data_IF_122573922799
#
_entry.id   IF_122573922799
#
_cell.length_a   1.000
_cell.length_b   1.000
_cell.length_c   1.000
_cell.angle_alpha   90.00
_cell.angle_beta   90.00
_cell.angle_gamma   90.00
#
_symmetry.space_group_name_H-M   'P 1'
#
loop_
_entity.id
_entity.type
_entity.pdbx_description
1 polymer ?
#
# COMPACT_ATOMS: atom_id res chain seq x y z
N UNK A 1 -14.21 13.27 46.83
CA UNK A 1 -14.28 13.49 45.52
C UNK A 1 -13.09 13.29 44.64
N UNK A 2 -12.35 12.04 44.28
CA UNK A 2 -11.24 12.09 43.25
C UNK A 2 -11.97 12.41 42.36
N UNK A 3 -11.50 13.22 41.12
CA UNK A 3 -11.88 12.97 39.71
C UNK A 3 -10.87 12.29 38.93
N UNK A 4 -11.23 10.91 38.83
CA UNK A 4 -10.25 10.15 37.40
C UNK A 4 -10.33 10.96 36.33
N UNK A 5 -8.86 11.51 35.82
CA UNK A 5 -8.54 11.74 34.77
C UNK A 5 -8.53 10.40 33.94
N UNK A 6 -9.39 10.86 33.08
CA UNK A 6 -9.11 9.50 31.46
C UNK A 6 -7.74 9.99 30.57
N UNK A 7 -6.78 9.70 30.94
CA UNK A 7 -6.15 9.36 29.86
C UNK A 7 -6.43 8.73 28.67
N UNK A 8 -6.44 9.37 27.52
CA UNK A 8 -6.77 8.86 26.22
C UNK A 8 -5.45 7.99 25.68
N UNK A 9 -5.42 7.15 24.86
CA UNK A 9 -4.43 6.67 24.19
C UNK A 9 -3.39 7.45 23.90
N UNK A 10 -2.07 7.56 24.34
CA UNK A 10 -0.83 8.31 23.73
C UNK A 10 -0.70 7.88 22.53
N UNK A 11 -0.92 8.92 21.14
CA UNK A 11 -0.16 8.30 20.06
C UNK A 11 1.18 8.78 19.90
N UNK A 12 1.54 7.52 19.91
CA UNK A 12 3.30 7.47 20.13
C UNK A 12 3.75 7.68 18.91
N UNK A 13 4.15 9.55 18.38
CA UNK A 13 4.66 9.61 18.08
C UNK A 13 6.19 9.43 18.02
N UNK A 14 6.76 8.10 17.49
CA UNK A 14 8.30 7.98 17.34
C UNK A 14 8.39 8.32 16.50
N UNK A 15 8.67 10.05 16.27
CA UNK A 15 9.63 10.51 15.40
C UNK A 15 10.88 9.58 14.95
N UNK A 16 11.06 7.96 14.46
CA UNK A 16 12.09 7.53 14.06
C UNK A 16 12.80 8.50 12.84
N UNK A 17 13.99 8.92 12.74
CA UNK A 17 14.80 9.37 11.16
C UNK A 17 14.41 8.07 10.71
N UNK A 18 13.39 8.29 9.74
CA UNK A 18 13.77 7.16 8.31
C UNK A 18 14.69 7.08 7.55
N UNK A 19 15.89 7.24 8.32
CA UNK A 19 17.14 6.42 7.27
C UNK A 19 16.76 4.67 7.35
N UNK A 20 17.06 4.06 7.05
CA UNK A 20 16.80 2.59 6.46
C UNK A 20 16.64 1.92 5.20
N UNK A 21 15.02 1.74 5.18
CA UNK A 21 15.36 1.21 3.65
C UNK A 21 15.06 1.92 2.49
N UNK A 22 16.08 1.51 1.84
CA UNK A 22 15.99 1.87 -0.10
C UNK A 22 15.33 1.18 -0.51
N UNK A 23 14.51 0.27 -0.62
CA UNK A 23 13.31 -0.60 -0.76
C UNK A 23 12.19 -0.58 -0.10
N UNK A 24 10.74 -0.25 -0.32
CA UNK A 24 9.55 -0.81 0.02
C UNK A 24 8.64 -1.51 -0.66
N UNK A 25 8.04 -2.17 0.01
CA UNK A 25 7.28 -3.52 -0.44
C UNK A 25 5.85 -2.68 -0.53
N UNK A 26 5.03 -2.49 -1.09
CA UNK A 26 3.40 -1.70 -1.41
C UNK A 26 2.16 -3.03 -1.79
N UNK A 27 1.67 -3.60 -0.78
CA UNK A 27 0.01 -4.30 -1.15
C UNK A 27 -1.07 -3.19 -0.63
N UNK A 28 -2.04 -3.60 -1.25
CA UNK A 28 -3.37 -3.00 -0.58
C UNK A 28 -4.51 -4.24 -0.61
N UNK A 29 -5.39 -4.18 -0.21
CA UNK A 29 -6.42 -4.64 0.47
C UNK A 29 -7.88 -3.86 -0.24
N UNK A 30 -8.35 -4.43 -1.27
CA UNK A 30 -9.39 -4.04 -2.68
C UNK A 30 -10.55 -4.49 -1.83
N UNK A 31 -11.58 -3.77 -1.69
CA UNK A 31 -13.01 -3.97 -1.51
C UNK A 31 -13.72 -3.76 -3.05
N UNK A 32 -15.16 -4.30 -3.30
CA UNK A 32 -15.98 -3.75 -3.86
C UNK A 32 -17.11 -2.48 -3.81
N UNK A 33 -17.03 -2.32 -5.24
CA UNK A 33 -17.87 -0.56 -5.46
C UNK A 33 -18.54 -0.80 -6.33
N UNK A 34 -19.32 0.38 -6.46
CA UNK A 34 -20.25 0.51 -7.80
C UNK A 34 -21.52 -0.23 -7.51
N UNK A 35 -22.88 -0.15 -8.25
CA UNK A 35 -24.13 -1.11 -8.00
C UNK A 35 -23.63 -2.40 -8.11
N UNK A 36 -22.85 -3.28 -8.86
CA UNK A 36 -22.49 -4.56 -9.17
C UNK A 36 -21.15 -4.92 -8.30
N UNK A 37 -20.72 -4.07 -7.44
CA UNK A 37 -19.39 -4.36 -6.63
C UNK A 37 -18.33 -4.67 -7.43
N UNK A 38 -17.88 -4.52 -8.44
CA UNK A 38 -17.44 -4.51 -10.03
C UNK A 38 -15.99 -3.58 -9.84
N UNK A 39 -16.02 -2.57 -8.88
CA UNK A 39 -15.31 -1.17 -9.27
C UNK A 39 -14.76 -1.82 -7.98
N UNK A 40 -13.12 -1.82 -8.04
CA UNK A 40 -11.96 -2.01 -7.24
C UNK A 40 -11.67 -0.85 -6.60
N UNK A 41 -11.62 -0.75 -4.74
CA UNK A 41 -11.72 0.10 -4.19
C UNK A 41 -10.59 -0.36 -3.13
N UNK A 42 -9.12 0.60 -3.10
CA UNK A 42 -8.69 0.43 -1.90
C UNK A 42 -9.23 0.67 -0.42
N UNK A 43 -9.13 -0.13 0.33
CA UNK A 43 -9.88 0.16 1.86
C UNK A 43 -8.69 -0.12 2.95
N UNK A 44 -7.39 -1.12 2.17
CA UNK A 44 -6.25 -0.74 3.26
C UNK A 44 -4.95 -0.85 2.32
N UNK A 45 -4.02 -0.41 2.64
CA UNK A 45 -2.86 -0.28 2.79
C UNK A 45 -1.58 -0.84 3.36
N UNK A 46 -0.64 -1.08 3.07
CA UNK A 46 0.79 -1.80 3.48
C UNK A 46 1.96 -1.58 2.88
N UNK A 47 2.78 -0.77 3.59
CA UNK A 47 4.38 -0.29 3.19
C UNK A 47 5.03 -0.96 4.47
N UNK A 48 5.71 -1.61 3.70
CA UNK A 48 7.01 -2.57 4.66
C UNK A 48 8.35 -2.45 3.47
N UNK A 49 9.40 -2.43 5.35
CA UNK A 49 10.94 -2.24 4.47
C UNK A 49 11.66 -3.56 4.50
N UNK A 50 12.86 -3.05 3.66
CA UNK A 50 13.86 -4.35 3.30
C UNK A 50 13.95 -4.92 4.72
N UNK A 51 13.98 -4.81 5.92
CA UNK A 51 14.17 -5.49 7.41
C UNK A 51 12.78 -5.71 7.69
N UNK A 52 11.60 -5.93 6.85
CA UNK A 52 10.41 -6.40 6.86
C UNK A 52 9.54 -5.93 8.45
N UNK A 53 10.01 -4.36 8.66
CA UNK A 53 9.78 -3.46 9.20
C UNK A 53 8.07 -2.83 8.85
N UNK A 54 7.06 -2.74 9.33
CA UNK A 54 5.86 -1.88 9.12
C UNK A 54 5.95 -0.65 8.93
N UNK A 55 6.39 0.31 7.82
CA UNK A 55 6.18 1.56 7.75
C UNK A 55 5.07 2.13 8.05
N UNK A 56 4.04 1.36 7.11
CA UNK A 56 2.70 2.27 7.23
C UNK A 56 1.70 0.60 6.81
N UNK A 57 0.69 0.68 8.17
CA UNK A 57 -0.58 0.01 7.71
C UNK A 57 -1.76 0.93 8.09
N UNK A 58 -2.69 1.21 7.02
CA UNK A 58 -3.52 2.23 7.53
C UNK A 58 -4.89 1.42 7.01
N UNK A 59 -6.10 1.32 7.28
CA UNK A 59 -7.73 1.65 6.14
C UNK A 59 -7.61 2.78 5.93
N UNK A 60 -8.59 2.95 4.56
CA UNK A 60 -8.43 4.16 3.68
C UNK A 60 -10.08 4.05 3.29
N UNK A 61 -10.31 5.23 3.45
CA UNK A 61 -12.10 5.58 3.64
C UNK A 61 -11.83 5.86 1.91
N UNK A 62 -13.05 4.64 1.18
CA UNK A 62 -13.43 4.86 -0.20
C UNK A 62 -13.77 6.06 -0.43
N UNK A 63 -14.21 6.67 -1.85
CA UNK A 63 -14.52 7.98 -2.14
C UNK A 63 -16.26 7.26 -2.56
N UNK A 64 -16.28 5.95 -2.73
CA UNK A 64 -17.62 5.79 -3.36
C UNK A 64 -17.89 4.69 -2.17
N UNK A 65 -19.40 4.57 -1.86
CA UNK A 65 -19.71 3.62 -1.22
C UNK A 65 -19.32 2.30 -1.05
N UNK A 66 -18.78 1.99 -0.40
CA UNK A 66 -18.76 -0.04 -0.25
C UNK A 66 -19.93 -0.97 -0.45
N UNK A 67 -20.10 -1.38 -1.98
CA UNK A 67 -20.76 -2.40 -1.87
C UNK A 67 -21.22 -4.00 -1.87
N UNK A 68 -19.63 -4.15 -1.84
CA UNK A 68 -19.00 -5.86 -1.68
C UNK A 68 -17.74 -5.58 -0.85
N UNK A 69 -17.55 -6.05 0.48
CA UNK A 69 -16.13 -6.02 1.30
C UNK A 69 -15.25 -7.36 0.88
N UNK A 70 -15.83 -8.36 0.18
CA UNK A 70 -15.26 -9.38 -0.29
C UNK A 70 -14.59 -10.34 0.87
N UNK A 71 -15.17 -10.43 1.89
CA UNK A 71 -14.76 -11.39 3.49
C UNK A 71 -14.42 -11.91 3.57
N UNK A 72 -14.78 -12.93 2.31
CA UNK A 72 -13.83 -14.51 2.51
C UNK A 72 -11.73 -14.17 2.15
N UNK A 73 -11.58 -12.73 1.69
CA UNK A 73 -10.26 -12.44 0.74
C UNK A 73 -10.06 -11.36 2.02
N UNK A 74 -10.90 -10.92 2.46
CA UNK A 74 -9.90 -9.20 2.44
C UNK A 74 -9.51 -9.06 4.18
N UNK A 75 -11.34 -9.78 5.02
CA UNK A 75 -11.45 -9.45 6.63
C UNK A 75 -11.91 -8.03 6.70
N UNK A 76 -11.96 -7.03 5.63
CA UNK A 76 -12.17 -6.11 5.64
C UNK A 76 -14.03 -5.81 6.57
N UNK A 77 -14.10 -4.84 7.29
CA UNK A 77 -15.55 -4.40 8.15
C UNK A 77 -16.06 -3.41 7.77
N UNK A 78 -17.03 -3.10 7.84
CA UNK A 78 -17.59 -1.45 8.32
C UNK A 78 -16.84 -0.57 9.21
N UNK A 79 -17.10 -1.17 10.26
CA UNK A 79 -16.16 -0.86 11.55
C UNK A 79 -14.64 -0.16 11.01
N UNK A 80 -14.01 -1.11 10.22
CA UNK A 80 -12.82 -0.31 10.23
C UNK A 80 -12.71 0.73 9.28
N UNK A 81 -13.63 1.04 8.36
CA UNK A 81 -13.38 1.97 7.39
C UNK A 81 -14.43 3.29 8.02
N UNK A 82 -15.10 3.19 9.15
CA UNK A 82 -15.41 4.26 9.73
C UNK A 82 -14.65 5.63 10.20
N UNK A 83 -13.72 5.20 10.23
CA UNK A 83 -12.57 6.64 10.73
C UNK A 83 -10.93 6.06 10.18
N UNK A 84 -11.38 5.41 9.34
CA UNK A 84 -10.37 5.20 8.01
C UNK A 84 -9.66 6.52 7.66
N UNK A 85 -8.40 6.49 7.67
CA UNK A 85 -7.87 7.57 6.65
C UNK A 85 -8.41 7.95 5.33
N UNK A 86 -8.47 9.41 4.98
CA UNK A 86 -9.30 9.56 3.88
C UNK A 86 -7.92 9.77 2.53
N UNK A 87 -8.38 9.33 1.47
CA UNK A 87 -7.36 8.55 0.32
C UNK A 87 -6.58 9.83 0.12
N UNK A 88 -6.61 10.94 0.34
CA UNK A 88 -6.27 12.07 -0.18
C UNK A 88 -4.79 12.25 0.85
N UNK A 89 -5.26 11.72 2.43
CA UNK A 89 -4.03 12.27 3.17
C UNK A 89 -3.25 10.59 2.79
N UNK A 90 -3.75 9.53 2.94
CA UNK A 90 -3.18 8.52 2.22
C UNK A 90 -1.66 8.53 1.05
N UNK A 91 -2.63 9.00 0.09
CA UNK A 91 -1.82 9.54 -0.82
C UNK A 91 -0.63 9.89 -0.56
N UNK A 92 -0.44 11.44 -0.38
CA UNK A 92 0.38 12.13 0.48
C UNK A 92 1.65 11.28 1.37
N UNK A 93 1.06 10.93 2.41
CA UNK A 93 1.66 9.96 3.40
C UNK A 93 2.81 9.08 2.47
N UNK A 94 2.15 8.03 1.54
CA UNK A 94 2.51 7.34 0.67
C UNK A 94 3.69 7.97 -0.14
N UNK A 95 2.96 9.05 -1.02
CA UNK A 95 4.22 9.88 -1.86
C UNK A 95 5.46 10.16 -0.84
N UNK A 96 5.37 10.32 0.37
CA UNK A 96 5.98 11.39 0.82
C UNK A 96 7.46 9.87 1.46
N UNK A 97 6.57 9.04 1.89
CA UNK A 97 7.73 7.61 1.89
C UNK A 97 8.13 7.34 0.78
N UNK A 98 7.54 7.80 -0.01
CA UNK A 98 8.85 7.00 -1.62
C UNK A 98 9.12 7.33 -2.12
N UNK A 99 8.88 9.00 -1.90
CA UNK A 99 10.02 10.16 -2.21
C UNK A 99 11.36 10.13 -1.63
N UNK A 100 10.98 10.04 -0.45
CA UNK A 100 12.05 10.07 0.95
C UNK A 100 13.06 11.20 0.65
N UNK A 101 12.16 12.68 0.60
CA UNK A 101 12.76 14.14 1.02
C UNK A 101 12.87 14.02 -0.16
N UNK A 102 13.26 13.52 -1.39
CA UNK A 102 13.44 14.22 -2.94
C UNK A 102 12.18 14.76 -3.45
N UNK A 103 12.40 15.90 -3.91
CA UNK A 103 11.04 16.39 -4.59
C UNK A 103 10.83 15.84 -5.86
N UNK A 104 9.33 15.59 -5.90
CA UNK A 104 8.90 14.88 -7.48
C UNK A 104 9.65 15.15 -8.50
N UNK A 105 9.75 16.18 -8.89
CA UNK A 105 10.30 16.62 -10.06
C UNK A 105 11.82 16.22 -9.93
N UNK A 106 12.48 16.05 -9.03
CA UNK A 106 14.14 15.58 -9.15
C UNK A 106 13.97 13.97 -9.30
N UNK A 107 13.37 13.23 -9.00
CA UNK A 107 12.91 11.66 -8.84
C UNK A 107 13.22 11.24 -10.66
N UNK A 108 13.33 12.19 -11.43
CA UNK A 108 13.15 11.36 -12.82
C UNK A 108 14.77 11.79 -13.44
N UNK A 109 15.82 12.04 -12.66
CA UNK A 109 17.30 11.91 -12.33
C UNK A 109 18.11 10.73 -11.83
N UNK A 110 18.69 9.83 -12.95
CA UNK A 110 19.51 8.38 -12.34
C UNK A 110 20.12 8.96 -10.90
N UNK A 111 20.37 8.47 -10.04
CA UNK A 111 20.98 9.06 -9.12
C UNK A 111 20.49 10.16 -7.45
N UNK A 112 18.80 9.95 -7.26
CA UNK A 112 18.04 10.81 -6.17
C UNK A 112 18.16 9.57 -5.36
N UNK A 113 17.53 9.84 -3.99
CA UNK A 113 17.33 9.26 -2.61
C UNK A 113 15.81 8.62 -3.03
N UNK A 114 15.05 8.74 -3.43
CA UNK A 114 13.87 8.08 -3.76
C UNK A 114 13.98 6.50 -3.61
N UNK A 115 13.04 5.61 -2.95
CA UNK A 115 12.85 4.50 -2.61
C UNK A 115 12.82 3.54 -3.86
N UNK A 116 13.06 2.54 -4.10
CA UNK A 116 12.66 1.29 -5.19
C UNK A 116 11.13 0.91 -4.66
N UNK A 117 10.27 0.78 -5.07
CA UNK A 117 8.92 0.37 -4.88
C UNK A 117 8.82 -1.34 -5.42
N UNK A 118 8.45 -1.93 -4.51
CA UNK A 118 8.39 -3.94 -4.83
C UNK A 118 7.12 -3.87 -4.86
N UNK A 119 6.35 -5.27 -5.19
CA UNK A 119 5.26 -5.54 -4.71
C UNK A 119 4.84 -6.45 -6.03
N UNK A 120 3.69 -6.75 -6.47
CA UNK A 120 2.84 -7.89 -6.87
C UNK A 120 1.35 -7.61 -7.71
N UNK A 121 1.53 -6.82 -9.21
CA UNK A 121 0.39 -6.60 -9.58
C UNK A 121 0.59 -4.96 -9.17
N UNK A 122 2.08 -3.97 -9.40
CA UNK A 122 1.49 -2.75 -8.65
C UNK A 122 0.57 -1.52 -9.52
N UNK A 123 0.73 -1.45 -10.73
CA UNK A 123 -0.47 -0.90 -11.68
C UNK A 123 -1.65 -0.83 -11.26
N UNK A 124 -2.44 -1.71 -11.02
CA UNK A 124 -3.44 -2.14 -10.06
C UNK A 124 -3.88 -1.24 -8.47
N UNK A 125 -2.68 -1.53 -8.18
CA UNK A 125 -2.65 -0.97 -5.99
C UNK A 125 -2.59 0.22 -6.67
N UNK A 126 -1.48 1.21 -7.28
CA UNK A 126 -1.03 2.43 -7.67
C UNK A 126 -2.62 2.76 -8.04
N UNK A 127 -3.28 2.28 -9.15
CA UNK A 127 -4.41 2.97 -9.74
C UNK A 127 -5.72 3.33 -8.79
N UNK A 128 -5.55 2.18 -8.38
CA UNK A 128 -7.06 2.44 -7.15
C UNK A 128 -6.38 3.05 -5.95
N UNK A 129 -5.06 3.57 -5.86
CA UNK A 129 -4.91 4.56 -4.99
C UNK A 129 -4.49 5.62 -5.47
N UNK A 130 -4.36 6.18 -6.64
CA UNK A 130 -4.44 7.44 -7.57
C UNK A 130 -3.18 7.90 -7.27
N UNK A 131 -2.13 6.83 -7.04
CA UNK A 131 -0.82 7.29 -6.88
C UNK A 131 0.08 6.90 -8.35
N UNK A 132 0.66 8.37 -8.83
CA UNK A 132 1.93 7.52 -9.76
C UNK A 132 3.15 8.01 -9.20
N UNK A 133 3.97 6.93 -9.72
CA UNK A 133 4.98 6.48 -9.33
C UNK A 133 6.07 6.33 -10.56
N UNK A 134 7.60 6.60 -10.76
CA UNK A 134 8.24 6.53 -11.43
C UNK A 134 8.76 4.94 -12.18
N UNK A 135 8.45 4.68 -13.29
CA UNK A 135 8.48 3.34 -13.90
C UNK A 135 10.02 2.37 -13.43
N UNK A 136 10.74 3.48 -13.67
CA UNK A 136 12.17 2.88 -13.34
C UNK A 136 12.75 2.18 -12.00
N UNK A 137 11.80 2.61 -10.93
CA UNK A 137 11.71 2.64 -9.83
C UNK A 137 11.26 1.73 -8.75
N UNK A 138 9.81 0.92 -9.85
CA UNK A 138 9.43 0.09 -9.58
C UNK A 138 9.75 -1.58 -9.83
N UNK A 139 9.42 -2.48 -9.41
CA UNK A 139 9.66 -3.54 -9.54
C UNK A 139 8.75 -4.32 -9.01
N UNK A 140 7.97 -4.74 -9.86
CA UNK A 140 6.87 -5.89 -9.91
C UNK A 140 6.52 -7.15 -10.51
N UNK A 141 7.06 -8.20 -9.46
CA UNK A 141 6.80 -9.77 -9.56
C UNK A 141 5.89 -10.00 -10.42
N UNK A 142 4.57 -9.57 -10.81
CA UNK A 142 3.79 -10.07 -11.50
C UNK A 142 4.21 -10.10 -13.15
N UNK A 143 5.02 -8.98 -13.44
CA UNK A 143 5.71 -8.43 -14.53
C UNK A 143 7.25 -8.47 -14.66
N UNK A 144 7.63 -9.50 -13.57
CA UNK A 144 9.42 -9.52 -13.89
C UNK A 144 9.44 -10.82 -14.77
N UNK A 145 10.04 -10.98 -15.74
CA UNK A 145 10.44 -11.95 -17.08
C UNK A 145 10.31 -13.57 -16.43
N UNK A 146 11.24 -13.57 -15.26
CA UNK A 146 11.86 -14.60 -14.78
C UNK A 146 10.82 -15.70 -13.75
N UNK A 147 9.66 -14.54 -13.47
CA UNK A 147 8.80 -14.72 -12.10
C UNK A 147 7.22 -15.51 -13.27
N UNK A 148 7.35 -15.11 -14.98
CA UNK A 148 6.41 -14.95 -15.48
C UNK A 148 6.33 -16.33 -16.27
N UNK A 149 5.14 -16.39 -16.76
CA UNK A 149 4.16 -17.87 -17.40
C UNK A 149 5.34 -17.74 -18.83
N UNK A 150 5.35 -18.46 -19.46
CA UNK A 150 6.01 -19.22 -20.99
C UNK A 150 5.07 -18.55 -22.17
N UNK A 151 4.02 -18.04 -21.27
CA UNK A 151 2.87 -17.04 -22.38
C UNK A 151 2.57 -15.27 -21.82
N UNK A 152 3.97 -14.95 -21.78
CA UNK A 152 4.00 -13.97 -20.92
C UNK A 152 3.04 -13.10 -20.34
N UNK A 153 1.74 -14.24 -19.39
CA UNK A 153 1.25 -13.40 -18.18
C UNK A 153 1.89 -13.59 -17.12
N UNK A 154 1.17 -12.70 -16.38
CA UNK A 154 1.82 -12.95 -14.90
C UNK A 154 1.17 -14.22 -14.40
N UNK A 155 1.95 -14.61 -13.26
CA UNK A 155 1.37 -15.94 -12.00
C UNK A 155 0.94 -15.19 -11.33
N UNK A 156 -0.38 -15.59 -10.87
CA UNK A 156 -0.83 -14.82 -9.22
C UNK A 156 0.25 -15.11 -8.05
N UNK A 157 0.42 -14.65 -6.92
CA UNK A 157 0.85 -14.48 -5.53
C UNK A 157 1.13 -15.44 -5.24
N UNK A 158 -0.23 -16.12 -5.36
CA UNK A 158 -0.68 -17.38 -4.27
C UNK A 158 0.01 -18.59 -5.10
N UNK A 159 0.50 -18.66 -6.97
CA UNK A 159 1.01 -19.84 -7.15
C UNK A 159 2.30 -19.55 -6.50
N UNK A 160 3.32 -18.09 -7.00
CA UNK A 160 4.80 -17.82 -6.89
C UNK A 160 5.11 -18.08 -5.31
N UNK A 161 4.19 -17.62 -4.34
CA UNK A 161 4.58 -17.88 -2.75
C UNK A 161 4.64 -19.49 -2.50
N UNK A 162 3.73 -19.88 -3.47
CA UNK A 162 3.58 -21.38 -3.14
C UNK A 162 4.72 -22.34 -4.12
N UNK A 163 5.16 -21.70 -4.84
CA UNK A 163 6.47 -22.25 -5.76
C UNK A 163 8.21 -22.01 -5.22
N UNK A 164 7.77 -20.79 -4.94
CA UNK A 164 9.56 -20.68 -4.44
C UNK A 164 9.58 -20.68 -2.58
N UNK A 165 8.32 -20.58 -2.13
CA UNK A 165 8.68 -20.31 -0.65
C UNK A 165 7.91 -21.77 0.16
N UNK A 166 7.25 -22.12 -0.53
CA UNK A 166 6.59 -23.56 0.54
C UNK A 166 5.44 -23.40 0.89
#
# INVERSE_FOLDING_TARGET
MSRLSFQGPSSSDHGTRMQGSKVIALGCTMVGGGSDGSLDLCARVFLIGEDENIILQTYIKPLIPVTNYRYGTTGVRPEHLRDAMPLKQAQRRIQDLLSNGEPIWKIRSRGGNARILVGHGLDHDLDCLGVEYPEFLIRDTATYPPLMKTSKLGNSLKHLTQTYLG
#
